data_IF_963761278076
#
_entry.id   IF_963761278076
#
_cell.length_a   1.000
_cell.length_b   1.000
_cell.length_c   1.000
_cell.angle_alpha   90.00
_cell.angle_beta   90.00
_cell.angle_gamma   90.00
#
_symmetry.space_group_name_H-M   'P 1'
#
loop_
_entity.id
_entity.type
_entity.pdbx_description
1 polymer ?
#
# COMPACT_ATOMS: atom_id res chain seq x y z
N UNK A 1 -20.79 -1.77 8.32
CA UNK A 1 -19.08 -2.24 8.30
C UNK A 1 -18.63 -2.93 10.00
N UNK A 2 -18.37 -3.63 9.90
CA UNK A 2 -18.11 -4.32 11.10
C UNK A 2 -16.78 -2.90 12.01
N UNK A 3 -16.20 -2.02 10.74
CA UNK A 3 -14.90 -1.06 11.26
C UNK A 3 -14.12 -1.12 10.52
N UNK A 4 -13.96 -2.94 9.41
CA UNK A 4 -12.25 -3.40 8.56
C UNK A 4 -12.58 -2.59 7.23
N UNK A 5 -13.36 -1.28 6.81
CA UNK A 5 -12.94 -0.96 5.82
C UNK A 5 -11.93 -0.49 5.33
N UNK A 6 -10.73 0.22 6.19
CA UNK A 6 -9.47 0.60 5.30
C UNK A 6 -8.81 -0.47 5.79
N UNK A 7 -8.53 -1.59 6.26
CA UNK A 7 -8.34 -2.92 6.54
C UNK A 7 -7.92 -3.61 4.88
N UNK A 8 -9.36 -3.33 4.77
CA UNK A 8 -10.10 -4.28 3.26
C UNK A 8 -9.36 -3.42 2.00
N UNK A 9 -9.21 -1.82 2.41
CA UNK A 9 -8.83 -0.88 1.03
C UNK A 9 -7.08 -1.46 0.85
N UNK A 10 -6.65 -1.62 2.20
CA UNK A 10 -5.30 -1.95 2.04
C UNK A 10 -4.92 -3.43 1.84
N UNK A 11 -5.47 -4.06 1.35
CA UNK A 11 -5.47 -5.89 0.64
C UNK A 11 -6.12 -5.62 -0.55
N UNK A 12 -7.42 -4.56 -0.76
CA UNK A 12 -7.48 -4.91 -2.38
C UNK A 12 -6.41 -3.78 -2.74
N UNK A 13 -6.72 -2.81 -2.57
CA UNK A 13 -5.07 -1.88 -3.27
C UNK A 13 -3.81 -2.59 -3.41
N UNK A 14 -3.32 -3.12 -2.17
CA UNK A 14 -1.86 -4.20 -2.62
C UNK A 14 -2.00 -5.24 -3.64
N UNK A 15 -3.53 -5.92 -3.82
CA UNK A 15 -3.59 -6.79 -4.49
C UNK A 15 -3.89 -6.37 -6.40
N UNK A 16 -4.09 -4.81 -6.28
CA UNK A 16 -4.24 -4.12 -7.48
C UNK A 16 -2.62 -3.57 -7.84
N UNK A 17 -1.94 -3.45 -6.88
CA UNK A 17 -0.61 -3.10 -7.32
C UNK A 17 0.38 -4.14 -7.69
N UNK A 18 0.29 -5.08 -7.52
CA UNK A 18 0.97 -6.33 -8.01
C UNK A 18 0.35 -7.04 -8.86
N UNK A 19 -0.99 -6.64 -9.77
CA UNK A 19 -1.12 -6.54 -11.14
C UNK A 19 -0.96 -5.93 -12.01
N UNK A 20 -1.08 -4.49 -11.46
CA UNK A 20 -0.87 -3.60 -12.37
C UNK A 20 0.16 -2.51 -12.61
N UNK A 21 1.13 -2.47 -11.64
CA UNK A 21 2.00 -1.34 -11.29
C UNK A 21 3.28 -2.15 -11.66
N UNK A 22 4.67 -1.33 -12.24
CA UNK A 22 5.70 -1.79 -12.13
C UNK A 22 6.36 -1.52 -10.63
N UNK A 23 7.18 -2.96 -10.68
CA UNK A 23 7.33 -2.92 -8.92
C UNK A 23 9.01 -3.20 -8.89
N UNK A 24 9.29 -2.76 -7.76
CA UNK A 24 10.67 -3.40 -7.51
C UNK A 24 11.27 -5.27 -7.47
N UNK A 25 12.01 -5.07 -8.30
CA UNK A 25 12.27 -6.82 -8.60
C UNK A 25 12.85 -7.20 -6.83
N UNK A 26 12.13 -7.99 -6.11
CA UNK A 26 12.10 -8.09 -5.00
C UNK A 26 11.76 -10.09 -4.99
N UNK A 27 11.88 -10.58 -4.58
CA UNK A 27 11.97 -11.86 -3.97
C UNK A 27 12.12 -12.83 -2.76
N UNK A 28 11.20 -13.67 -2.37
CA UNK A 28 10.95 -14.00 -0.46
C UNK A 28 10.23 -13.83 0.23
N UNK A 29 10.45 -13.41 1.40
CA UNK A 29 9.36 -12.85 2.10
C UNK A 29 9.51 -11.56 2.46
N UNK A 30 8.91 -10.61 2.01
CA UNK A 30 8.79 -9.22 1.94
C UNK A 30 7.95 -8.43 2.40
N UNK A 31 8.09 -7.41 3.50
CA UNK A 31 7.23 -6.33 3.65
C UNK A 31 6.34 -5.45 2.73
N UNK A 32 5.46 -5.41 2.51
CA UNK A 32 4.62 -4.36 1.31
C UNK A 32 5.64 -2.76 1.16
N UNK A 33 5.82 -2.36 2.02
CA UNK A 33 6.90 -1.56 1.77
C UNK A 33 8.10 -2.00 1.37
N UNK A 34 8.44 -2.73 0.98
CA UNK A 34 9.60 -2.50 0.36
C UNK A 34 9.26 -3.77 -1.32
N UNK A 35 8.41 -4.38 -1.31
CA UNK A 35 7.58 -4.91 -2.17
C UNK A 35 6.63 -3.93 -3.11
N UNK A 36 6.00 -2.85 -2.79
CA UNK A 36 4.83 -2.41 -3.06
C UNK A 36 5.63 -0.57 -3.30
N UNK A 37 5.92 -0.06 -2.28
CA UNK A 37 6.54 1.23 -2.22
C UNK A 37 5.52 2.17 -2.27
N UNK A 38 5.75 3.06 -2.96
CA UNK A 38 5.13 4.28 -3.89
C UNK A 38 4.29 4.06 -4.23
N UNK A 39 3.94 3.15 -5.52
CA UNK A 39 2.64 3.00 -5.82
C UNK A 39 1.41 2.62 -5.07
N UNK A 40 1.73 1.69 -3.93
CA UNK A 40 0.79 1.41 -3.05
C UNK A 40 0.58 2.71 -2.24
N UNK A 41 1.14 3.43 -1.60
CA UNK A 41 1.39 4.60 -0.75
C UNK A 41 0.10 5.78 -1.66
N UNK A 42 0.26 5.52 -3.48
CA UNK A 42 -0.62 6.61 -3.82
C UNK A 42 -1.86 5.86 -4.29
N UNK A 43 -1.94 4.87 -3.92
CA UNK A 43 -3.34 4.01 -4.40
C UNK A 43 -4.21 3.88 -2.80
N UNK A 44 -3.49 3.83 -2.01
CA UNK A 44 -4.26 4.28 -0.62
C UNK A 44 -4.37 5.60 -0.62
N UNK A 45 -4.01 6.48 -0.67
CA UNK A 45 -4.61 8.11 -1.00
C UNK A 45 -5.44 8.41 -1.60
N UNK A 46 -5.47 7.37 -3.12
CA UNK A 46 -7.10 7.49 -3.85
C UNK A 46 -7.54 7.14 -2.78
N UNK A 47 -7.79 6.17 -2.29
CA UNK A 47 -8.94 5.10 -1.78
C UNK A 47 -9.79 5.75 -0.19
N UNK A 48 -8.72 7.00 -0.18
CA UNK A 48 -8.68 8.35 0.69
C UNK A 48 -8.23 7.73 2.31
N UNK A 49 -7.24 6.93 2.15
CA UNK A 49 -6.40 6.64 3.12
C UNK A 49 -5.25 8.32 3.52
N UNK A 50 -5.41 8.94 4.49
CA UNK A 50 -4.46 10.04 4.36
C UNK A 50 -3.05 9.66 5.42
N UNK A 51 -1.80 9.69 4.32
CA UNK A 51 -0.49 9.63 4.87
C UNK A 51 0.15 10.98 5.40
N UNK A 52 0.56 11.52 6.56
CA UNK A 52 1.58 12.06 7.12
C UNK A 52 2.61 11.98 7.72
N UNK A 53 3.69 12.85 7.49
CA UNK A 53 4.89 12.42 8.29
C UNK A 53 5.23 13.00 9.86
N UNK A 54 5.20 12.04 10.89
CA UNK A 54 5.08 11.87 12.09
C UNK A 54 6.49 13.16 12.65
N UNK A 55 7.58 12.87 12.40
CA UNK A 55 8.79 13.24 12.40
C UNK A 55 9.72 12.86 11.52
N UNK A 56 10.82 14.21 11.42
CA UNK A 56 11.81 14.28 10.81
C UNK A 56 13.50 14.39 11.72
N UNK A 57 14.46 13.40 11.13
CA UNK A 57 15.76 13.32 12.13
C UNK A 57 16.27 14.57 11.38
#
# INVERSE_FOLDING_TARGET
DPGYGDTAKMLAEAALCLVLDDLPRTSGQVTTAVALGEPLVERLRRAGISFRVAATR
#
